data_IF_875323532476
#
_entry.id   IF_875323532476
#
_cell.length_a   1.000
_cell.length_b   1.000
_cell.length_c   1.000
_cell.angle_alpha   90.00
_cell.angle_beta   90.00
_cell.angle_gamma   90.00
#
_symmetry.space_group_name_H-M   'P 1'
#
loop_
_entity.id
_entity.type
_entity.pdbx_description
1 polymer ?
#
# COMPACT_ATOMS: atom_id res chain seq x y z
N UNK A 1 -6.61 15.88 17.47
CA UNK A 1 -7.17 15.01 17.90
C UNK A 1 -8.16 15.99 19.14
N UNK A 2 -8.29 16.76 19.73
CA UNK A 2 -8.95 17.28 20.45
C UNK A 2 -10.17 18.53 19.89
N UNK A 3 -9.33 19.35 19.03
CA UNK A 3 -10.04 20.23 18.10
C UNK A 3 -10.79 19.58 17.14
N UNK A 4 -9.95 18.14 16.25
CA UNK A 4 -10.87 17.85 15.37
C UNK A 4 -12.13 17.07 15.89
N UNK A 5 -12.08 16.53 17.57
CA UNK A 5 -13.66 15.97 18.11
C UNK A 5 -14.35 17.12 18.21
N UNK A 6 -14.14 18.47 19.33
CA UNK A 6 -14.98 19.46 18.99
C UNK A 6 -15.67 19.68 17.80
N UNK A 7 -14.63 19.97 16.98
CA UNK A 7 -15.44 19.94 15.13
C UNK A 7 -16.69 19.51 14.70
N UNK A 8 -16.02 17.65 14.92
CA UNK A 8 -16.97 16.55 14.83
C UNK A 8 -18.11 16.55 15.90
N UNK A 9 -18.08 16.74 17.10
CA UNK A 9 -18.95 16.73 18.12
C UNK A 9 -19.76 18.05 17.50
N UNK A 10 -19.65 19.15 17.11
CA UNK A 10 -20.62 20.54 16.60
C UNK A 10 -21.26 19.90 15.33
N UNK A 11 -20.64 19.42 14.46
CA UNK A 11 -21.20 18.60 13.40
C UNK A 11 -22.58 17.95 13.62
N UNK A 12 -21.95 16.55 13.99
CA UNK A 12 -23.08 15.50 14.79
C UNK A 12 -24.29 16.73 15.33
N UNK A 13 -24.12 17.66 16.19
CA UNK A 13 -25.23 18.17 17.16
C UNK A 13 -26.36 19.02 16.21
N UNK A 14 -25.87 19.53 15.00
CA UNK A 14 -26.48 19.87 14.08
C UNK A 14 -27.21 18.83 13.26
N UNK A 15 -26.72 17.82 12.86
CA UNK A 15 -27.61 16.94 12.07
C UNK A 15 -28.24 16.17 12.94
N UNK A 16 -28.14 15.62 14.25
CA UNK A 16 -28.76 14.70 15.13
C UNK A 16 -28.79 16.09 16.41
N UNK A 17 -29.62 16.40 16.33
CA UNK A 17 -29.75 17.25 18.03
C UNK A 17 -30.29 16.54 18.82
N UNK A 18 -29.43 16.64 19.82
CA UNK A 18 -29.79 15.75 21.11
C UNK A 18 -29.30 14.66 21.52
N UNK A 19 -27.89 14.08 20.36
CA UNK A 19 -27.57 12.91 20.77
C UNK A 19 -25.87 13.28 20.90
N UNK A 20 -25.68 12.47 21.72
CA UNK A 20 -23.91 12.97 22.19
C UNK A 20 -22.98 12.11 21.45
N UNK A 21 -21.95 12.33 21.20
CA UNK A 21 -20.48 12.31 20.06
C UNK A 21 -20.26 11.04 21.06
N UNK A 22 -19.68 10.37 20.21
CA UNK A 22 -18.57 9.44 20.92
C UNK A 22 -17.75 9.02 20.26
N UNK A 23 -16.62 8.01 20.39
CA UNK A 23 -15.95 7.49 19.74
C UNK A 23 -16.13 6.81 18.44
N UNK A 24 -16.97 6.09 18.74
CA UNK A 24 -17.99 5.16 17.96
C UNK A 24 -18.63 6.09 16.52
N UNK A 25 -18.76 7.38 16.62
CA UNK A 25 -19.42 8.46 15.60
C UNK A 25 -18.23 8.78 14.61
N UNK A 26 -16.78 8.88 15.60
CA UNK A 26 -15.52 9.85 14.53
C UNK A 26 -15.41 9.17 13.23
N UNK A 27 -15.45 7.99 13.06
CA UNK A 27 -15.14 8.04 11.53
C UNK A 27 -16.35 8.25 10.61
N UNK A 28 -17.54 7.93 11.17
CA UNK A 28 -18.86 8.56 9.93
C UNK A 28 -18.79 10.01 9.79
N UNK A 29 -18.24 10.88 11.07
CA UNK A 29 -18.22 12.49 10.64
C UNK A 29 -17.33 12.76 10.10
N UNK A 30 -15.96 12.64 10.53
CA UNK A 30 -14.86 12.58 9.51
C UNK A 30 -14.83 12.79 8.15
N UNK A 31 -15.63 11.28 7.91
CA UNK A 31 -15.41 11.06 6.45
C UNK A 31 -16.28 11.72 5.68
N UNK A 32 -17.69 12.48 6.21
CA UNK A 32 -18.88 13.26 5.81
C UNK A 32 -17.97 14.86 5.87
N UNK A 33 -16.89 15.36 7.12
CA UNK A 33 -16.57 16.60 6.81
C UNK A 33 -15.29 16.25 5.42
N UNK A 34 -14.50 15.12 5.30
CA UNK A 34 -13.31 15.16 4.23
C UNK A 34 -13.99 15.56 3.27
N UNK A 35 -15.34 14.56 2.67
CA UNK A 35 -16.30 14.75 1.36
C UNK A 35 -16.49 16.55 1.32
N UNK A 36 -16.77 16.76 2.00
CA UNK A 36 -17.45 18.39 2.23
C UNK A 36 -15.85 19.24 1.88
N UNK A 37 -15.12 18.90 2.76
CA UNK A 37 -14.11 19.54 2.69
C UNK A 37 -12.77 19.51 1.26
N UNK A 38 -13.13 18.58 0.53
CA UNK A 38 -11.99 18.16 -0.78
C UNK A 38 -12.40 17.82 -1.40
N UNK A 39 -14.00 17.40 -1.63
CA UNK A 39 -14.74 17.19 -2.73
C UNK A 39 -14.65 15.71 -3.52
N UNK A 40 -13.45 15.15 -2.65
CA UNK A 40 -12.80 13.62 -3.93
C UNK A 40 -13.21 12.64 -2.64
N UNK A 41 -13.80 11.35 -3.41
CA UNK A 41 -14.01 9.96 -2.70
C UNK A 41 -13.40 8.99 -3.26
N UNK A 42 -13.24 7.62 -2.78
CA UNK A 42 -13.06 6.32 -3.76
C UNK A 42 -13.99 6.32 -5.06
N UNK A 43 -14.80 6.41 -5.13
CA UNK A 43 -15.57 6.04 -6.04
C UNK A 43 -15.34 7.08 -7.32
N UNK A 44 -14.48 8.61 -7.27
CA UNK A 44 -14.39 9.39 -8.18
C UNK A 44 -12.78 9.15 -8.36
N UNK A 45 -11.76 8.40 -7.23
CA UNK A 45 -10.65 8.31 -7.72
C UNK A 45 -10.61 6.61 -8.49
N UNK A 46 -11.20 5.82 -8.03
CA UNK A 46 -11.52 4.47 -8.71
C UNK A 46 -10.92 4.31 -10.09
N UNK A 47 -11.45 4.80 -11.07
CA UNK A 47 -11.02 4.49 -12.20
C UNK A 47 -10.06 5.16 -13.06
N UNK A 48 -8.97 5.70 -11.94
CA UNK A 48 -7.97 6.44 -12.31
C UNK A 48 -6.89 5.33 -11.74
N UNK A 49 -7.27 4.30 -10.91
CA UNK A 49 -6.92 3.88 -10.22
C UNK A 49 -6.70 2.18 -10.27
N UNK A 50 -7.02 1.61 -11.61
CA UNK A 50 -6.86 0.20 -11.91
C UNK A 50 -5.18 -0.47 -11.38
N UNK A 51 -5.70 -1.68 -10.77
CA UNK A 51 -5.08 -2.58 -10.73
C UNK A 51 -2.99 -3.14 -11.33
N UNK A 52 -3.72 -3.25 -12.46
CA UNK A 52 -2.15 -3.48 -13.47
C UNK A 52 -1.69 -2.56 -13.66
N UNK A 53 -2.27 -1.23 -14.00
CA UNK A 53 -1.34 0.30 -13.50
C UNK A 53 -0.85 0.88 -12.61
N UNK A 54 -1.23 0.56 -11.40
CA UNK A 54 -0.86 0.39 -10.40
C UNK A 54 0.83 0.14 -9.86
N UNK A 55 0.56 -1.15 -10.22
CA UNK A 55 1.84 -2.52 -10.14
C UNK A 55 2.68 -1.79 -11.22
N UNK A 56 2.30 -1.54 -12.53
CA UNK A 56 3.29 -1.27 -13.11
C UNK A 56 4.17 0.46 -12.34
N UNK A 57 3.29 1.47 -12.33
CA UNK A 57 3.81 2.39 -11.11
C UNK A 57 4.27 2.00 -9.94
N UNK A 58 4.44 1.33 -9.25
CA UNK A 58 5.73 0.39 -8.09
C UNK A 58 6.39 0.39 -8.90
N UNK A 59 6.67 -0.68 -9.82
CA UNK A 59 7.69 -1.46 -10.45
C UNK A 59 8.46 -0.08 -11.42
N UNK A 60 7.94 1.01 -11.92
CA UNK A 60 8.44 1.99 -12.33
C UNK A 60 9.10 2.95 -11.63
N UNK A 61 8.91 3.12 -10.43
CA UNK A 61 9.35 3.94 -9.00
C UNK A 61 10.85 2.89 -8.65
N UNK A 62 10.69 1.49 -8.57
CA UNK A 62 11.38 0.94 -8.15
C UNK A 62 13.21 0.62 -9.32
N UNK A 63 12.56 0.87 -10.78
CA UNK A 63 12.91 1.15 -12.10
C UNK A 63 14.00 2.36 -11.72
N UNK A 64 13.27 3.22 -11.62
CA UNK A 64 13.78 4.81 -11.40
C UNK A 64 14.62 5.04 -10.20
N UNK A 65 14.73 4.28 -9.14
CA UNK A 65 15.34 4.46 -8.15
C UNK A 65 16.68 3.37 -7.93
N UNK A 66 16.43 2.05 -8.28
CA UNK A 66 17.19 1.13 -8.18
C UNK A 66 17.88 0.69 -9.87
N UNK A 67 17.39 0.76 -10.52
CA UNK A 67 17.52 0.49 -12.08
C UNK A 67 17.21 -1.35 -12.59
N UNK A 68 16.49 -1.82 -11.44
CA UNK A 68 15.75 -3.14 -11.21
C UNK A 68 15.10 -3.38 -12.60
N UNK A 69 14.62 -4.09 -13.45
CA UNK A 69 13.21 -4.80 -13.69
C UNK A 69 12.67 -5.57 -14.12
N UNK A 70 11.28 -6.05 -13.92
CA UNK A 70 10.47 -7.03 -13.62
C UNK A 70 10.03 -7.53 -15.08
N UNK A 71 10.13 -8.85 -15.07
CA UNK A 71 9.41 -9.88 -16.11
C UNK A 71 8.86 -11.03 -15.94
N UNK A 72 7.39 -10.58 -16.11
CA UNK A 72 6.37 -11.64 -15.56
C UNK A 72 7.08 -13.26 -16.17
N UNK A 73 6.18 -13.75 -15.14
CA UNK A 73 6.53 -15.19 -15.47
C UNK A 73 5.71 -16.34 -15.32
N UNK A 74 4.59 -15.87 -16.28
CA UNK A 74 3.33 -16.70 -16.09
C UNK A 74 3.44 -18.50 -16.31
N UNK A 75 4.77 -18.91 -16.65
CA UNK A 75 5.07 -20.45 -16.60
C UNK A 75 5.46 -20.89 -14.71
N UNK A 76 5.92 -19.82 -14.28
CA UNK A 76 6.32 -20.03 -12.78
C UNK A 76 4.93 -19.70 -11.78
N UNK A 77 3.92 -18.81 -12.24
CA UNK A 77 2.71 -18.95 -12.29
C UNK A 77 1.41 -20.08 -12.08
N UNK A 78 1.74 -20.06 -12.93
CA UNK A 78 0.81 -21.88 -13.22
C UNK A 78 0.75 -23.26 -12.22
N UNK A 79 1.98 -22.94 -11.48
CA UNK A 79 2.62 -23.99 -10.15
C UNK A 79 2.43 -23.40 -8.96
N UNK A 80 1.64 -21.99 -8.73
CA UNK A 80 1.38 -21.42 -7.61
C UNK A 80 0.14 -22.15 -6.97
N UNK A 81 0.09 -21.90 -5.58
CA UNK A 81 -1.09 -22.52 -4.52
C UNK A 81 -2.00 -21.86 -5.09
N UNK A 82 -2.44 -20.54 -5.99
CA UNK A 82 -3.52 -19.92 -6.51
C UNK A 82 -3.47 -19.45 -8.09
N UNK A 83 -4.51 -19.63 -8.73
CA UNK A 83 -4.18 -19.47 -9.91
C UNK A 83 -4.25 -17.63 -10.12
N UNK A 84 -4.95 -16.82 -9.07
CA UNK A 84 -4.57 -15.67 -8.95
C UNK A 84 -3.45 -14.85 -9.19
N UNK A 85 -1.90 -15.69 -8.58
CA UNK A 85 -1.28 -15.19 -8.25
C UNK A 85 -0.30 -14.96 -9.56
N UNK A 86 0.61 -13.93 -9.52
CA UNK A 86 1.27 -13.67 -10.44
C UNK A 86 3.05 -13.38 -9.77
N UNK A 87 3.68 -14.15 -10.98
CA UNK A 87 5.00 -14.37 -10.46
C UNK A 87 5.91 -12.66 -11.31
N UNK A 88 6.87 -12.48 -11.03
CA UNK A 88 8.35 -11.68 -12.02
C UNK A 88 9.04 -12.12 -11.22
N UNK A 89 9.89 -12.68 -12.48
CA UNK A 89 11.61 -12.34 -12.18
C UNK A 89 12.35 -10.89 -12.27
N UNK A 90 13.08 -10.66 -11.25
CA UNK A 90 13.49 -9.50 -10.68
C UNK A 90 15.10 -8.77 -10.98
N UNK A 91 15.37 -8.21 -11.91
CA UNK A 91 17.00 -8.49 -12.72
C UNK A 91 17.23 -7.01 -12.30
N UNK A 92 18.55 -7.02 -11.79
CA UNK A 92 19.63 -6.30 -12.16
C UNK A 92 20.04 -5.39 -13.43
N UNK A 93 20.44 -4.17 -13.20
CA UNK A 93 20.76 -3.60 -14.49
C UNK A 93 21.57 -3.97 -15.42
N UNK A 94 22.38 -4.78 -15.02
CA UNK A 94 23.56 -5.75 -15.28
C UNK A 94 22.62 -6.95 -16.66
N UNK A 95 21.47 -7.51 -16.47
CA UNK A 95 20.94 -8.35 -16.62
C UNK A 95 21.06 -9.86 -15.69
N UNK A 96 21.65 -9.35 -14.45
CA UNK A 96 21.66 -10.78 -13.51
C UNK A 96 20.46 -10.60 -12.66
N UNK A 97 19.67 -12.13 -12.15
CA UNK A 97 18.62 -12.50 -11.40
C UNK A 97 19.14 -12.09 -10.02
N UNK A 98 18.34 -11.08 -9.67
CA UNK A 98 18.13 -10.66 -8.26
C UNK A 98 17.23 -11.34 -7.23
N UNK A 99 16.04 -11.39 -7.82
CA UNK A 99 14.48 -12.49 -7.28
C UNK A 99 13.47 -12.68 -7.69
N UNK A 100 12.84 -13.76 -6.82
CA UNK A 100 11.11 -13.61 -7.55
C UNK A 100 10.60 -12.67 -6.88
N UNK A 101 9.54 -11.92 -7.06
CA UNK A 101 8.42 -11.66 -6.71
C UNK A 101 7.47 -11.86 -6.99
N UNK A 102 6.28 -12.36 -6.02
CA UNK A 102 5.20 -13.20 -6.07
C UNK A 102 4.11 -12.03 -5.38
N UNK A 103 2.95 -11.81 -5.97
CA UNK A 103 2.01 -10.99 -5.95
C UNK A 103 0.85 -11.48 -5.72
N UNK A 104 0.16 -11.74 -4.50
CA UNK A 104 -1.42 -12.42 -4.22
C UNK A 104 -1.88 -11.39 -3.72
N UNK A 105 -2.57 -10.39 -4.43
CA UNK A 105 -3.30 -9.62 -4.55
C UNK A 105 -4.78 -9.46 -4.42
N UNK A 106 -5.55 -10.78 -4.21
CA UNK A 106 -6.99 -11.02 -4.19
C UNK A 106 -7.22 -11.83 -2.59
N UNK A 107 -8.58 -11.00 -2.02
CA UNK A 107 -9.05 -11.73 -0.79
C UNK A 107 -9.69 -12.95 -1.31
N UNK A 108 -9.47 -14.12 -0.51
CA UNK A 108 -10.64 -15.41 -0.63
C UNK A 108 -10.24 -15.95 0.42
N UNK A 109 -11.76 -17.41 0.43
CA UNK A 109 -11.39 -18.25 1.62
C UNK A 109 -10.58 -18.64 2.07
N UNK A 110 -10.20 -18.35 3.31
CA UNK A 110 -9.07 -18.79 4.64
C UNK A 110 -7.38 -17.81 4.04
N UNK A 111 -8.12 -16.99 3.67
CA UNK A 111 -6.32 -15.78 3.21
C UNK A 111 -6.91 -14.74 5.00
N UNK A 112 -5.90 -14.60 5.37
CA UNK A 112 -5.72 -13.84 6.59
C UNK A 112 -6.44 -12.08 6.27
N UNK A 113 -6.98 -11.47 6.92
CA UNK A 113 -7.07 -9.86 6.42
C UNK A 113 -5.93 -9.54 6.64
N UNK A 114 -6.19 -8.07 6.27
CA UNK A 114 -4.71 -6.78 6.04
C UNK A 114 -4.29 -7.17 4.89
N UNK A 115 -2.89 -6.81 5.27
CA UNK A 115 -1.86 -6.61 4.22
C UNK A 115 -0.29 -7.40 4.53
N UNK A 116 0.96 -7.94 3.71
CA UNK A 116 2.02 -8.42 4.54
C UNK A 116 3.09 -8.67 3.30
N UNK A 117 3.78 -8.25 3.65
CA UNK A 117 5.27 -8.73 2.71
C UNK A 117 5.68 -10.19 3.76
N UNK A 118 6.02 -11.29 3.09
CA UNK A 118 6.84 -12.43 3.85
C UNK A 118 7.60 -13.18 2.69
N UNK A 119 8.77 -13.73 3.12
CA UNK A 119 9.87 -14.48 2.20
C UNK A 119 9.70 -15.82 1.94
N UNK A 120 9.29 -16.70 1.17
CA UNK A 120 9.78 -17.94 0.63
C UNK A 120 11.01 -18.65 0.94
N UNK A 121 11.73 -17.59 0.31
CA UNK A 121 13.76 -18.25 0.51
C UNK A 121 14.05 -16.70 0.74
N UNK A 122 14.82 -17.10 2.06
CA UNK A 122 15.78 -15.98 2.16
C UNK A 122 16.89 -15.76 1.36
N UNK A 123 17.71 -14.89 1.48
CA UNK A 123 18.63 -14.75 0.62
C UNK A 123 19.87 -14.82 1.41
N UNK A 124 20.69 -15.43 1.23
CA UNK A 124 22.09 -15.57 1.94
C UNK A 124 23.55 -15.70 1.22
N UNK A 125 24.62 -15.41 1.69
CA UNK A 125 25.99 -15.65 1.18
C UNK A 125 26.38 -16.92 1.25
N UNK A 126 25.80 -17.56 2.33
CA UNK A 126 26.28 -18.57 2.99
C UNK A 126 25.30 -20.32 2.28
N UNK A 127 23.90 -19.65 1.58
CA UNK A 127 23.41 -20.50 1.23
C UNK A 127 23.17 -20.81 0.04
N UNK A 128 23.73 -19.71 -0.73
CA UNK A 128 24.34 -18.99 -2.25
C UNK A 128 22.33 -19.09 -2.73
N UNK A 129 22.07 -18.46 -2.19
CA UNK A 129 20.29 -18.53 -2.40
C UNK A 129 19.50 -17.05 -2.87
N UNK A 130 19.01 -16.84 -4.04
CA UNK A 130 18.57 -15.77 -4.15
C UNK A 130 16.66 -15.91 -3.72
N UNK A 131 16.30 -14.81 -3.04
CA UNK A 131 15.06 -14.13 -2.43
C UNK A 131 13.42 -14.56 -3.55
N UNK A 132 12.93 -15.34 -2.41
CA UNK A 132 11.51 -15.29 -3.19
C UNK A 132 10.80 -14.51 -2.21
N UNK A 133 10.08 -13.58 -2.43
CA UNK A 133 9.46 -12.47 -1.81
C UNK A 133 7.84 -12.60 -2.08
N UNK A 134 6.98 -12.61 -1.53
CA UNK A 134 5.93 -12.43 -1.47
C UNK A 134 5.31 -10.99 -1.02
N UNK A 135 4.25 -10.55 -1.51
CA UNK A 135 3.11 -9.00 -1.50
C UNK A 135 2.16 -9.86 -1.18
N UNK A 136 0.94 -9.88 -0.17
CA UNK A 136 -0.58 -10.34 0.01
C UNK A 136 -1.04 -9.35 0.42
N UNK A 137 -2.44 -8.98 -0.72
CA UNK A 137 -3.02 -7.79 0.00
C UNK A 137 -4.43 -8.62 -0.04
N UNK A 138 -5.47 -7.97 0.56
CA UNK A 138 -6.79 -8.41 0.36
C UNK A 138 -7.88 -7.74 0.08
N UNK A 139 -7.35 -7.65 -1.83
CA UNK A 139 -8.57 -6.54 -2.33
C UNK A 139 -9.45 -7.20 -3.22
N UNK A 140 -10.86 -6.82 -3.00
CA UNK A 140 -11.32 -7.37 -3.79
C UNK A 140 -11.77 -7.78 -5.02
N UNK A 141 -11.38 -8.90 -5.18
CA UNK A 141 -11.80 -9.31 -6.53
C UNK A 141 -13.47 -8.53 -7.56
N UNK A 142 -13.47 -8.66 -8.54
CA UNK A 142 -14.23 -8.26 -9.01
C UNK A 142 -15.46 -9.28 -10.02
N UNK A 143 -16.47 -9.45 -10.23
CA UNK A 143 -17.12 -10.76 -10.22
C UNK A 143 -17.10 -10.67 -12.10
N UNK A 144 -16.20 -9.35 -13.14
CA UNK A 144 -15.89 -8.85 -13.99
C UNK A 144 -15.21 -7.82 -14.11
N UNK A 145 -14.65 -7.73 -15.38
CA UNK A 145 -14.03 -6.29 -15.77
C UNK A 145 -13.08 -6.09 -14.69
N UNK A 146 -11.79 -5.15 -14.68
CA UNK A 146 -10.97 -4.45 -14.05
C UNK A 146 -10.75 -3.92 -12.63
N UNK A 147 -9.73 -4.63 -11.59
CA UNK A 147 -10.00 -4.42 -10.62
C UNK A 147 -9.50 -2.83 -10.19
N UNK A 148 -10.62 -2.12 -9.67
CA UNK A 148 -10.22 -0.75 -9.05
C UNK A 148 -10.09 -0.63 -7.84
N UNK A 149 -9.13 0.56 -7.32
CA UNK A 149 -8.64 0.53 -5.92
C UNK A 149 -8.95 1.53 -5.25
N UNK A 150 -9.00 1.85 -4.44
CA UNK A 150 -9.01 2.86 -3.65
C UNK A 150 -7.62 3.44 -3.18
N UNK A 151 -7.49 4.79 -2.89
CA UNK A 151 -6.28 4.94 -2.75
C UNK A 151 -5.62 4.59 -1.75
N UNK A 152 -6.46 4.58 -0.32
CA UNK A 152 -5.73 3.10 0.83
C UNK A 152 -4.94 1.70 0.25
N UNK A 153 -5.80 1.17 -1.04
CA UNK A 153 -5.33 0.21 -1.43
C UNK A 153 -3.75 0.21 -2.18
N UNK A 154 -3.73 1.55 -2.83
CA UNK A 154 -2.95 1.95 -3.85
C UNK A 154 -1.75 2.37 -2.15
N UNK A 155 -1.96 3.06 -1.55
CA UNK A 155 -0.43 3.20 -0.71
C UNK A 155 -0.07 1.91 0.13
N UNK A 156 -1.21 0.74 0.57
CA UNK A 156 -0.75 -0.20 0.89
C UNK A 156 0.10 -0.94 -0.33
N UNK A 157 -0.42 -0.71 -1.44
CA UNK A 157 0.79 -1.61 -2.60
C UNK A 157 2.08 -1.14 -2.35
N UNK A 158 2.26 0.33 -2.37
CA UNK A 158 3.26 0.94 -2.43
C UNK A 158 4.20 0.44 -1.16
N UNK A 159 3.66 0.19 -0.03
CA UNK A 159 3.87 0.17 1.27
C UNK A 159 4.63 -1.52 1.29
N UNK A 160 3.78 -2.09 1.25
CA UNK A 160 3.99 -3.79 1.04
C UNK A 160 5.20 -4.42 -0.05
N UNK A 161 5.51 -3.73 -1.07
CA UNK A 161 6.37 -3.32 -1.94
C UNK A 161 7.60 -2.66 -1.38
N UNK A 162 7.64 -1.93 -0.78
CA UNK A 162 8.73 -1.43 0.26
C UNK A 162 9.36 -2.50 1.02
N UNK A 163 8.43 -3.23 1.98
CA UNK A 163 9.06 -4.28 2.66
C UNK A 163 9.60 -6.05 1.40
N UNK A 164 9.00 -5.48 0.41
CA UNK A 164 9.44 -6.27 -1.12
C UNK A 164 11.22 -6.39 -1.26
N UNK A 165 10.92 -4.77 -1.28
CA UNK A 165 12.54 -4.40 -2.07
C UNK A 165 13.25 -4.42 -0.91
N UNK A 166 12.93 -4.01 0.83
CA UNK A 166 14.37 -4.46 2.16
C UNK A 166 14.44 -6.27 1.64
N UNK A 167 13.44 -7.37 1.08
CA UNK A 167 13.84 -8.75 1.54
C UNK A 167 14.55 -8.92 0.16
N UNK A 168 14.30 -8.58 -0.96
CA UNK A 168 15.35 -8.46 -2.45
C UNK A 168 16.66 -7.60 -2.29
N UNK A 169 16.93 -6.75 -1.31
CA UNK A 169 18.10 -6.78 -1.90
C UNK A 169 18.94 -6.78 -0.74
N UNK A 170 18.50 -7.20 0.82
CA UNK A 170 19.22 -7.85 1.73
C UNK A 170 20.20 -8.93 1.36
N UNK A 171 21.27 -8.70 1.50
CA UNK A 171 22.43 -9.10 1.19
C UNK A 171 23.51 -9.58 2.26
N UNK A 172 22.83 -10.05 3.32
CA UNK A 172 23.33 -10.65 4.67
C UNK A 172 24.74 -11.85 4.30
N UNK A 173 25.35 -12.07 4.88
CA UNK A 173 26.36 -13.75 4.79
C UNK A 173 25.04 -14.58 5.89
N UNK A 174 24.53 -13.79 7.39
CA UNK A 174 23.52 -15.29 7.17
C UNK A 174 22.12 -15.19 6.95
N UNK A 175 21.24 -15.67 6.82
CA UNK A 175 20.02 -15.34 6.59
C UNK A 175 18.81 -14.86 7.78
N UNK A 176 19.18 -15.38 8.77
CA UNK A 176 18.05 -14.79 9.84
C UNK A 176 18.47 -13.48 10.46
N UNK A 177 19.50 -12.77 9.74
CA UNK A 177 19.22 -11.57 10.49
C UNK A 177 19.25 -10.68 8.79
N UNK A 178 18.93 -11.17 7.66
CA UNK A 178 18.56 -10.33 6.36
C UNK A 178 17.58 -10.23 6.32
N UNK A 179 17.10 -8.80 5.39
CA UNK A 179 15.82 -8.14 5.13
C UNK A 179 15.49 -8.05 6.20
N UNK A 180 13.73 -8.14 6.08
CA UNK A 180 13.24 -7.89 7.54
C UNK A 180 13.13 -8.62 8.85
N UNK A 181 13.66 -9.35 8.77
CA UNK A 181 14.75 -10.23 9.82
C UNK A 181 15.26 -8.86 10.87
N UNK A 182 14.86 -7.83 10.87
CA UNK A 182 15.02 -6.56 12.25
C UNK A 182 14.88 -6.36 12.99
N UNK A 183 15.05 -5.65 13.99
CA UNK A 183 14.26 -4.83 15.19
C UNK A 183 13.27 -4.01 14.45
N UNK A 184 12.15 -4.40 15.19
CA UNK A 184 11.02 -3.99 14.94
C UNK A 184 9.99 -2.59 14.81
N UNK A 185 11.65 -2.01 15.62
CA UNK A 185 11.39 -0.02 15.10
C UNK A 185 12.32 0.23 13.40
N UNK A 186 12.99 -0.70 13.38
CA UNK A 186 13.29 -0.43 12.19
C UNK A 186 12.43 -0.90 11.05
N UNK A 187 11.42 -2.09 11.00
CA UNK A 187 10.93 -2.80 9.81
C UNK A 187 10.21 -1.75 9.08
N UNK A 188 9.91 -1.03 9.55
CA UNK A 188 8.61 -0.12 8.54
C UNK A 188 9.01 1.06 8.52
N UNK A 189 10.47 1.48 8.39
CA UNK A 189 11.07 2.20 7.75
C UNK A 189 11.04 2.28 6.19
N UNK A 190 11.51 1.07 5.55
CA UNK A 190 11.60 1.02 4.16
C UNK A 190 10.30 1.44 3.32
N UNK A 191 9.35 0.24 4.07
CA UNK A 191 7.31 0.56 3.77
C UNK A 191 7.32 1.79 3.96
N UNK A 192 7.52 2.80 4.54
CA UNK A 192 6.84 4.05 4.98
C UNK A 192 7.38 4.90 3.43
N UNK A 193 8.67 4.85 3.63
CA UNK A 193 9.68 5.55 2.92
C UNK A 193 8.96 5.47 1.39
N UNK A 194 8.59 4.01 1.09
CA UNK A 194 8.23 3.79 -0.26
C UNK A 194 6.60 4.17 -0.75
N UNK A 195 5.96 4.58 0.43
CA UNK A 195 4.60 4.92 0.49
C UNK A 195 4.67 6.64 -0.52
N UNK A 196 5.91 7.19 0.30
CA UNK A 196 5.78 8.42 -0.76
C UNK A 196 6.01 8.66 -2.60
N UNK A 197 6.31 7.43 -2.98
CA UNK A 197 6.46 7.11 -4.41
C UNK A 197 4.98 7.33 -5.51
N UNK A 198 4.07 7.15 -4.31
CA UNK A 198 2.94 6.72 -4.47
C UNK A 198 2.12 8.37 -5.27
N UNK A 199 2.37 9.59 -4.77
CA UNK A 199 2.11 10.81 -4.96
C UNK A 199 2.91 12.00 -5.25
N UNK A 200 4.49 11.09 -5.73
CA UNK A 200 5.53 11.19 -6.87
C UNK A 200 4.96 11.73 -7.87
N UNK A 201 5.38 12.78 -8.72
CA UNK A 201 4.51 13.13 -10.00
C UNK A 201 5.12 12.24 -11.32
N UNK A 202 6.16 11.84 -11.01
CA UNK A 202 6.20 10.99 -12.66
C UNK A 202 5.89 9.68 -12.40
N UNK A 203 5.71 9.38 -11.22
CA UNK A 203 5.17 8.10 -11.03
C UNK A 203 3.46 7.82 -10.78
N UNK A 204 3.09 9.03 -10.66
CA UNK A 204 1.39 9.15 -10.41
C UNK A 204 1.22 9.62 -12.28
N UNK A 205 2.10 10.34 -12.64
CA UNK A 205 1.90 10.18 -14.57
C UNK A 205 1.67 8.74 -15.03
N UNK A 206 2.36 7.63 -14.69
CA UNK A 206 2.23 6.50 -15.43
C UNK A 206 0.99 5.96 -15.20
N UNK A 207 1.03 5.83 -13.68
CA UNK A 207 -0.43 4.48 -12.91
C UNK A 207 -1.62 5.47 -13.38
N UNK A 208 -1.75 6.29 -12.92
CA UNK A 208 -2.94 7.51 -12.37
C UNK A 208 -4.05 7.64 -13.92
N UNK A 209 -4.23 6.46 -14.92
CA UNK A 209 -4.84 7.05 -15.56
C UNK A 209 -6.46 6.20 -15.97
N UNK A 210 -7.24 6.79 -16.22
CA UNK A 210 -8.64 5.96 -16.47
C UNK A 210 -8.66 5.10 -17.38
N UNK A 211 -8.93 3.82 -16.75
CA UNK A 211 -8.97 2.50 -17.24
C UNK A 211 -9.69 2.44 -18.80
N UNK A 212 -10.78 3.19 -19.08
CA UNK A 212 -11.66 2.81 -20.08
C UNK A 212 -10.72 3.84 -20.97
N UNK A 213 -10.26 5.60 -21.27
CA UNK A 213 -9.71 6.38 -21.76
C UNK A 213 -8.62 6.34 -21.83
N UNK A 214 -7.97 6.15 -20.95
CA UNK A 214 -6.09 6.03 -20.74
C UNK A 214 -5.66 7.45 -20.27
N UNK A 215 -6.67 8.70 -19.97
CA UNK A 215 -6.64 9.79 -19.99
C UNK A 215 -6.28 9.35 -18.49
N UNK A 216 -4.88 10.54 -17.95
CA UNK A 216 -4.33 10.84 -17.26
C UNK A 216 -5.33 11.13 -16.07
N UNK A 217 -5.57 11.29 -15.07
CA UNK A 217 -5.93 12.03 -13.61
C UNK A 217 -5.83 13.60 -13.71
N UNK A 218 -6.99 13.85 -13.60
CA UNK A 218 -7.29 15.76 -14.10
C UNK A 218 -6.09 16.14 -12.19
N UNK A 219 -6.14 17.24 -12.74
CA UNK A 219 -4.86 17.96 -12.02
C UNK A 219 -5.68 18.88 -10.52
N UNK A 220 -6.39 18.97 -10.85
CA UNK A 220 -7.85 19.27 -9.64
C UNK A 220 -7.93 18.33 -8.58
N UNK A 221 -8.54 16.95 -9.31
CA UNK A 221 -8.26 15.79 -8.33
C UNK A 221 -7.15 15.20 -7.66
N UNK A 222 -5.82 15.82 -8.12
CA UNK A 222 -4.38 15.50 -7.22
C UNK A 222 -4.45 16.45 -6.21
N UNK A 223 -4.45 18.19 -6.51
CA UNK A 223 -4.37 18.93 -5.57
C UNK A 223 -4.93 18.49 -4.59
N UNK A 224 -6.32 17.99 -5.03
CA UNK A 224 -7.38 17.75 -3.57
C UNK A 224 -6.86 16.10 -2.48
N UNK A 225 -6.59 14.93 -3.67
CA UNK A 225 -5.83 14.50 -3.13
C UNK A 225 -4.72 14.23 -1.88
N UNK A 226 -3.83 15.03 -2.88
CA UNK A 226 -2.80 15.88 -1.41
C UNK A 226 -3.28 16.66 -0.46
N UNK A 227 -4.21 17.63 -0.73
CA UNK A 227 -4.60 18.01 0.38
C UNK A 227 -4.99 17.56 1.33
N UNK A 228 -5.83 15.97 1.14
CA UNK A 228 -6.28 15.24 2.55
C UNK A 228 -5.21 14.75 3.42
N UNK A 229 -4.19 14.94 2.90
CA UNK A 229 -2.50 13.99 3.31
C UNK A 229 -2.60 13.92 4.70
N UNK A 230 -2.90 15.92 5.26
CA UNK A 230 -3.11 15.95 6.48
C UNK A 230 -4.22 15.88 7.34
N UNK A 231 -5.25 15.09 6.69
CA UNK A 231 -6.90 15.50 7.09
C UNK A 231 -6.68 14.01 8.23
N UNK A 232 -7.01 14.46 9.11
CA UNK A 232 -7.51 13.22 10.21
C UNK A 232 -6.21 12.84 11.08
N UNK A 233 -4.77 13.47 10.81
CA UNK A 233 -3.71 13.08 11.22
C UNK A 233 -3.66 12.98 13.31
N UNK A 234 -4.43 14.05 13.33
CA UNK A 234 -4.09 14.15 14.68
C UNK A 234 -5.09 13.35 15.55
N UNK A 235 -5.53 12.69 15.01
CA UNK A 235 -6.28 11.32 15.72
C UNK A 235 -5.72 10.28 15.87
N UNK A 236 -5.63 9.91 14.25
CA UNK A 236 -4.62 8.82 13.59
C UNK A 236 -3.72 8.54 14.75
N UNK A 237 -2.48 9.69 15.04
CA UNK A 237 -1.73 9.69 15.52
C UNK A 237 -1.80 9.37 17.34
N UNK A 238 -3.02 10.03 17.95
CA UNK A 238 -3.05 10.35 19.47
C UNK A 238 -3.58 8.12 19.66
N UNK A 239 -4.31 7.57 18.60
CA UNK A 239 -4.58 6.10 18.37
C UNK A 239 -3.81 5.34 18.80
N UNK A 240 -2.17 5.92 17.40
CA UNK A 240 -0.57 4.91 17.61
C UNK A 240 -0.65 5.10 18.93
N UNK A 241 -0.56 6.72 19.51
CA UNK A 241 0.71 6.68 20.61
C UNK A 241 -0.02 5.73 21.58
N UNK A 242 -1.60 5.86 21.86
CA UNK A 242 -2.31 5.41 22.88
C UNK A 242 -2.05 3.75 22.96
N UNK A 243 -1.97 3.30 21.86
CA UNK A 243 -1.71 1.76 22.18
C UNK A 243 -0.05 1.55 22.45
N UNK A 244 0.91 2.58 21.71
CA UNK A 244 2.43 2.34 22.61
C UNK A 244 2.33 2.62 23.91
N UNK A 245 1.51 4.09 24.29
CA UNK A 245 1.52 4.08 25.97
C UNK A 245 1.13 2.95 26.83
N UNK A 246 -0.11 2.08 26.24
CA UNK A 246 -0.59 1.01 26.93
C UNK A 246 0.55 -0.09 26.84
N UNK A 247 0.78 -0.25 26.12
CA UNK A 247 2.08 -1.99 25.38
C UNK A 247 3.17 -0.74 26.85
N UNK A 248 3.56 -0.10 26.72
CA UNK A 248 4.92 0.31 27.20
C UNK A 248 4.23 0.40 28.85
N UNK A 249 3.24 0.49 29.27
CA UNK A 249 2.58 0.24 31.04
C UNK A 249 1.98 -1.05 31.31
N UNK A 250 2.14 -2.45 30.13
CA UNK A 250 1.78 -3.35 30.28
C UNK A 250 3.08 -4.13 31.04
#
# INVERSE_FOLDING_TARGET
ARRDGQRLAQRMAQAEPGVEFTTADWLRYEEAERKELFGVDDEILAPYLELNNVIDGVFFAANRLYGITFHEREDLAAHMYDPDLRVWEVREADGSVLALFVGDYYARAGKSGGAWMNTFNEPGALTDTKPIIINCLNIAKPASGPTLLSWDNVITCFHEFGHALHGMFGATYYPSVNGTNVARDVVEFPSQVNENWALHPQVLARYARHHVTGEPMPANLLEQLRAQGSFGQGYMTSEYLGAALLDQAW
#
